data_IF_509768534927
#
_entry.id   IF_509768534927
#
_cell.length_a   1.000
_cell.length_b   1.000
_cell.length_c   1.000
_cell.angle_alpha   90.00
_cell.angle_beta   90.00
_cell.angle_gamma   90.00
#
_symmetry.space_group_name_H-M   'P 1'
#
loop_
_entity.id
_entity.type
_entity.pdbx_description
1 polymer ?
#
# COMPACT_ATOMS: atom_id res chain seq x y z
N UNK A 1 2.89 23.25 18.51
CA UNK A 1 1.77 22.35 17.87
C UNK A 1 2.57 21.73 16.49
N UNK A 2 2.88 20.58 17.17
CA UNK A 2 3.96 19.60 16.27
C UNK A 2 3.31 19.36 14.57
N UNK A 3 4.40 20.49 13.97
CA UNK A 3 4.22 19.79 12.57
C UNK A 3 4.82 18.63 11.99
N UNK A 4 3.82 17.51 12.13
CA UNK A 4 4.34 16.40 12.03
C UNK A 4 4.18 16.71 9.96
N UNK A 5 5.67 15.90 9.72
CA UNK A 5 5.90 16.32 8.60
C UNK A 5 4.59 15.11 7.23
N UNK A 6 3.76 16.50 6.90
CA UNK A 6 2.67 15.46 6.38
C UNK A 6 2.84 15.23 4.81
N UNK A 7 4.32 15.22 4.49
CA UNK A 7 4.57 14.73 3.12
C UNK A 7 4.10 13.11 2.83
N UNK A 8 4.77 12.19 3.98
CA UNK A 8 3.93 10.87 3.43
C UNK A 8 2.07 10.93 3.26
N UNK A 9 1.64 11.57 4.50
CA UNK A 9 0.45 11.66 3.70
C UNK A 9 -0.32 12.41 2.70
N UNK A 10 0.81 13.10 2.39
CA UNK A 10 0.27 13.89 0.88
C UNK A 10 0.93 13.32 -0.50
N UNK A 11 1.68 12.79 0.15
CA UNK A 11 2.09 11.22 -1.29
C UNK A 11 1.27 10.67 -1.21
N UNK A 12 0.34 9.86 -0.30
CA UNK A 12 -0.21 9.33 -0.13
C UNK A 12 -1.66 9.73 -0.45
N UNK A 13 -2.17 10.74 0.04
CA UNK A 13 -3.61 11.61 -1.16
C UNK A 13 -3.52 11.38 -2.49
N UNK A 14 -2.08 12.07 -3.24
CA UNK A 14 -1.32 12.12 -4.83
C UNK A 14 -1.77 10.66 -4.80
N UNK A 15 -0.97 9.50 -4.37
CA UNK A 15 -1.22 8.29 -5.29
C UNK A 15 -3.06 8.16 -4.86
N UNK A 16 -3.20 7.98 -3.49
CA UNK A 16 -5.05 7.81 -3.99
C UNK A 16 -5.85 8.63 -5.32
N UNK A 17 -5.76 9.92 -5.61
CA UNK A 17 -5.88 10.31 -6.70
C UNK A 17 -5.45 9.64 -7.64
N UNK A 18 -4.41 9.11 -8.04
CA UNK A 18 -3.99 8.23 -9.00
C UNK A 18 -4.92 7.21 -9.43
N UNK A 19 -4.34 6.22 -8.01
CA UNK A 19 -5.54 5.10 -7.93
C UNK A 19 -6.51 5.47 -8.80
N UNK A 20 -8.01 6.63 -8.16
CA UNK A 20 -8.74 6.46 -8.17
C UNK A 20 -9.38 6.78 -9.73
N UNK A 21 -8.70 7.68 -11.07
CA UNK A 21 -8.48 7.92 -11.96
C UNK A 21 -8.71 6.61 -12.83
N UNK A 22 -7.97 5.69 -12.26
CA UNK A 22 -7.24 4.18 -13.10
C UNK A 22 -8.03 3.53 -13.24
N UNK A 23 -8.58 3.10 -11.68
CA UNK A 23 -9.34 1.79 -11.43
C UNK A 23 -10.62 1.84 -10.42
N UNK A 24 -11.44 1.05 -10.75
CA UNK A 24 -12.74 1.05 -9.50
C UNK A 24 -12.12 0.45 -8.82
N UNK A 25 -12.44 1.23 -7.20
CA UNK A 25 -11.87 0.40 -6.39
C UNK A 25 -13.42 0.25 -5.21
N UNK A 26 -13.33 -0.03 -3.76
CA UNK A 26 -13.61 0.20 -2.90
C UNK A 26 -12.91 0.64 -1.96
N UNK A 27 -12.72 1.87 -1.21
CA UNK A 27 -11.26 2.57 -0.34
C UNK A 27 -11.97 1.99 0.94
N UNK A 28 -10.94 1.56 1.94
CA UNK A 28 -11.24 1.15 3.33
C UNK A 28 -9.77 1.99 4.31
N UNK A 29 -10.17 1.06 5.51
CA UNK A 29 -8.87 2.10 6.13
C UNK A 29 -9.42 3.20 6.78
N UNK A 30 -8.04 4.15 6.50
CA UNK A 30 -7.49 5.57 7.15
C UNK A 30 -8.52 6.22 6.68
N UNK A 31 -7.91 6.19 4.93
CA UNK A 31 -8.50 7.45 4.41
C UNK A 31 -9.98 7.23 4.07
N UNK A 32 -10.73 5.90 3.85
CA UNK A 32 -11.92 5.84 3.98
C UNK A 32 -12.73 6.61 5.12
N UNK A 33 -11.99 6.59 6.38
CA UNK A 33 -13.01 7.11 7.65
C UNK A 33 -12.40 8.76 7.62
N UNK A 34 -11.11 8.99 6.74
CA UNK A 34 -11.17 10.81 6.70
C UNK A 34 -11.80 11.32 5.37
N UNK A 35 -12.13 10.57 4.31
CA UNK A 35 -13.41 11.17 3.55
C UNK A 35 -14.71 11.08 4.40
N UNK A 36 -15.38 10.25 5.36
CA UNK A 36 -16.51 10.41 5.89
C UNK A 36 -16.32 11.32 6.86
N UNK A 37 -15.36 11.55 7.59
CA UNK A 37 -15.16 12.06 8.61
C UNK A 37 -14.74 13.48 9.15
N UNK A 38 -13.71 13.75 8.45
CA UNK A 38 -12.12 14.92 8.33
C UNK A 38 -11.50 14.73 9.51
N UNK A 39 -11.38 13.31 9.70
CA UNK A 39 -10.37 13.76 11.49
C UNK A 39 -9.11 13.26 11.35
N UNK A 40 -9.45 11.56 10.38
CA UNK A 40 -8.09 10.80 10.28
C UNK A 40 -7.56 10.61 9.31
N UNK A 41 -6.27 11.19 8.78
CA UNK A 41 -5.50 11.14 7.42
C UNK A 41 -4.70 9.73 7.86
N UNK A 42 -4.20 9.14 6.59
CA UNK A 42 -3.16 7.80 7.03
C UNK A 42 -2.01 7.90 5.88
N UNK A 43 -0.67 7.46 6.54
CA UNK A 43 0.42 6.93 5.24
C UNK A 43 -0.18 5.83 4.43
N UNK A 44 -0.88 4.92 5.07
CA UNK A 44 -1.30 4.10 3.98
C UNK A 44 -2.35 4.06 3.29
N UNK A 45 -2.59 3.08 2.42
CA UNK A 45 -4.01 3.35 1.34
C UNK A 45 -4.36 1.51 1.29
N UNK A 46 -5.85 1.28 1.88
CA UNK A 46 -6.35 0.37 1.44
C UNK A 46 -7.60 0.52 0.99
N UNK A 47 -7.19 -0.58 -0.08
CA UNK A 47 -8.50 -0.54 -1.00
C UNK A 47 -8.95 -1.81 -1.38
N UNK A 48 -10.31 -2.48 -1.84
CA UNK A 48 -10.83 -3.54 -2.01
C UNK A 48 -10.86 -3.57 -3.38
N UNK A 49 -10.64 -4.37 -4.54
CA UNK A 49 -10.46 -4.64 -5.90
C UNK A 49 -11.37 -6.09 -6.01
N UNK A 50 -11.76 -5.97 -7.78
CA UNK A 50 -11.89 -7.11 -7.80
C UNK A 50 -11.00 -8.18 -8.48
N UNK A 51 -11.36 -9.33 -9.06
CA UNK A 51 -9.61 -10.22 -9.63
C UNK A 51 -8.97 -9.41 -11.18
N UNK A 52 -10.47 -8.76 -11.79
CA UNK A 52 -9.41 -8.63 -13.26
C UNK A 52 -9.21 -7.24 -12.54
N UNK A 53 -9.12 -6.53 -12.29
CA UNK A 53 -8.84 -4.90 -11.74
C UNK A 53 -7.16 -5.02 -11.33
N UNK A 54 -7.15 -6.65 -9.87
CA UNK A 54 -6.17 -6.41 -9.62
C UNK A 54 -5.13 -7.77 -10.58
N UNK A 55 -5.42 -8.06 -11.60
CA UNK A 55 -4.91 -8.69 -12.39
C UNK A 55 -3.80 -7.40 -13.30
N UNK A 56 -4.67 -6.49 -13.75
CA UNK A 56 -4.17 -5.31 -14.00
C UNK A 56 -3.50 -5.08 -13.40
N UNK A 57 -4.05 -4.29 -11.98
CA UNK A 57 -2.59 -3.62 -11.49
C UNK A 57 -1.50 -4.43 -11.25
N UNK A 58 -1.47 -6.17 -10.91
CA UNK A 58 -0.21 -6.51 -10.76
C UNK A 58 1.02 -6.75 -12.50
N UNK A 59 0.25 -5.92 -13.11
CA UNK A 59 0.63 -5.94 -14.59
C UNK A 59 1.46 -4.31 -14.70
N UNK A 60 0.85 -3.41 -14.05
CA UNK A 60 0.67 -2.25 -14.39
C UNK A 60 2.01 -1.32 -13.19
N UNK A 61 1.78 -2.30 -11.67
CA UNK A 61 2.88 -2.18 -10.89
C UNK A 61 3.32 -3.43 -10.39
N UNK A 62 4.53 -2.92 -9.76
CA UNK A 62 5.21 -4.28 -9.23
C UNK A 62 5.20 -4.86 -7.77
N UNK A 63 3.67 -5.19 -8.12
CA UNK A 63 3.03 -6.02 -6.44
C UNK A 63 3.47 -7.03 -5.99
N UNK A 64 4.16 -6.84 -5.24
CA UNK A 64 4.95 -8.04 -4.56
C UNK A 64 3.69 -8.31 -3.36
N UNK A 65 3.69 -9.54 -3.55
CA UNK A 65 3.18 -10.13 -1.90
C UNK A 65 4.11 -9.91 -0.50
N UNK A 66 4.06 -9.28 0.63
CA UNK A 66 4.55 -9.07 1.40
C UNK A 66 5.33 -10.28 1.79
N UNK A 67 5.75 -10.66 1.21
CA UNK A 67 7.07 -12.10 2.22
C UNK A 67 7.05 -11.48 3.02
N UNK A 68 7.05 -12.35 4.19
CA UNK A 68 8.13 -11.80 5.75
C UNK A 68 9.27 -12.14 5.28
N UNK A 69 10.25 -10.95 5.53
CA UNK A 69 11.33 -10.34 4.93
C UNK A 69 12.61 -11.81 5.92
N UNK A 70 11.89 -12.17 7.06
CA UNK A 70 12.74 -13.19 7.86
C UNK A 70 12.65 -14.50 7.57
N UNK A 71 11.53 -14.75 6.44
CA UNK A 71 11.61 -16.02 5.87
C UNK A 71 12.95 -16.17 4.68
N UNK A 72 12.72 -15.02 3.94
CA UNK A 72 14.05 -15.13 2.87
C UNK A 72 15.47 -14.91 3.47
N UNK A 73 15.52 -14.20 4.67
CA UNK A 73 16.76 -14.10 5.72
C UNK A 73 17.53 -14.81 5.87
N UNK A 74 16.08 -15.80 6.42
CA UNK A 74 16.21 -17.55 6.83
C UNK A 74 16.85 -18.55 6.05
N UNK A 75 16.59 -18.30 4.59
CA UNK A 75 16.54 -19.01 3.50
C UNK A 75 18.07 -18.73 2.92
N UNK A 76 19.00 -17.47 2.94
CA UNK A 76 20.17 -17.06 2.49
C UNK A 76 20.93 -16.90 3.65
N UNK A 77 20.48 -16.96 5.25
CA UNK A 77 21.63 -17.72 5.72
C UNK A 77 21.76 -19.05 6.12
N UNK A 78 21.03 -20.06 5.60
CA UNK A 78 21.51 -21.45 5.00
C UNK A 78 22.10 -22.13 4.17
N UNK A 79 22.28 -20.69 3.23
CA UNK A 79 23.05 -21.24 2.12
C UNK A 79 24.52 -20.86 2.12
N UNK A 80 24.60 -19.75 2.96
CA UNK A 80 25.82 -19.59 3.45
C UNK A 80 26.59 -20.79 4.38
N UNK A 81 26.15 -21.25 5.03
CA UNK A 81 26.63 -21.89 6.18
C UNK A 81 26.80 -23.56 5.92
N UNK A 82 26.04 -23.47 4.37
CA UNK A 82 26.76 -24.91 3.67
C UNK A 82 27.49 -24.80 2.76
N UNK A 83 28.21 -23.57 2.16
CA UNK A 83 29.21 -23.32 1.44
C UNK A 83 30.60 -23.41 1.80
#
# INVERSE_FOLDING_TARGET
MEFWNDQATDESWNALIELAKRYEFVLIGGWACYLYTGTIKSHDIDIIVDFETLNQMKIDFLVNKNVIQIVEDLASAKTEVFA
#
